data_IF_728696896068
#
_entry.id   IF_728696896068
#
_cell.length_a   1.000
_cell.length_b   1.000
_cell.length_c   1.000
_cell.angle_alpha   90.00
_cell.angle_beta   90.00
_cell.angle_gamma   90.00
#
_symmetry.space_group_name_H-M   'P 1'
#
loop_
_entity.id
_entity.type
_entity.pdbx_description
1 polymer ?
#
# COMPACT_ATOMS: atom_id res chain seq x y z
N UNK A 1 -20.15 -6.47 -11.36
CA UNK A 1 -21.02 -5.15 -10.74
C UNK A 1 -19.70 -3.87 -10.12
N UNK A 2 -20.36 -2.79 -10.84
CA UNK A 2 -19.44 -1.30 -11.07
C UNK A 2 -19.21 -0.91 -9.09
N UNK A 3 -18.24 -0.52 -9.23
CA UNK A 3 -17.93 0.02 -7.84
C UNK A 3 -18.74 0.93 -6.87
N UNK A 4 -19.87 1.32 -6.70
CA UNK A 4 -20.27 2.08 -5.86
C UNK A 4 -19.42 4.01 -5.63
N UNK A 5 -20.03 4.98 -6.15
CA UNK A 5 -19.74 5.88 -6.25
C UNK A 5 -19.37 6.27 -4.73
N UNK A 6 -19.57 6.12 -4.02
CA UNK A 6 -19.02 6.40 -2.23
C UNK A 6 -17.79 6.03 -2.18
N UNK A 7 -18.21 4.19 -2.39
CA UNK A 7 -16.76 3.31 -2.34
C UNK A 7 -15.68 3.94 -3.09
N UNK A 8 -15.93 4.37 -4.28
CA UNK A 8 -14.64 4.82 -5.49
C UNK A 8 -14.40 5.95 -4.97
N UNK A 9 -15.14 7.24 -4.27
CA UNK A 9 -14.53 8.67 -3.62
C UNK A 9 -13.79 8.23 -2.60
N UNK A 10 -14.27 7.43 -1.79
CA UNK A 10 -13.56 7.01 -0.34
C UNK A 10 -11.88 6.09 -0.49
N UNK A 11 -11.86 5.27 -1.58
CA UNK A 11 -10.73 4.50 -1.78
C UNK A 11 -9.78 5.81 -2.49
N UNK A 12 -10.18 7.12 -3.61
CA UNK A 12 -9.41 7.95 -4.10
C UNK A 12 -9.04 8.70 -3.14
N UNK A 13 -9.38 9.17 -1.62
CA UNK A 13 -9.33 9.59 -0.29
C UNK A 13 -7.86 8.76 0.60
N UNK A 14 -8.40 7.81 0.05
CA UNK A 14 -7.19 6.20 0.72
C UNK A 14 -6.03 6.52 -0.20
N UNK A 15 -5.71 6.89 -1.49
CA UNK A 15 -5.11 7.18 -2.25
C UNK A 15 -4.24 7.98 -2.16
N UNK A 16 -4.99 9.17 -1.47
CA UNK A 16 -4.71 10.54 -1.74
C UNK A 16 -3.74 10.89 0.01
N UNK A 17 -4.08 9.76 0.96
CA UNK A 17 -3.83 9.60 2.30
C UNK A 17 -2.35 8.66 1.91
N UNK A 18 -2.56 8.05 1.38
CA UNK A 18 -0.96 6.98 0.82
C UNK A 18 -0.06 7.32 0.04
N UNK A 19 -0.34 8.50 -0.80
CA UNK A 19 0.76 9.22 -1.43
C UNK A 19 1.51 10.50 -0.65
N UNK A 20 0.27 10.77 0.70
CA UNK A 20 0.61 11.81 1.06
C UNK A 20 1.72 11.59 2.62
N UNK A 21 1.44 10.27 2.66
CA UNK A 21 2.77 9.63 4.29
C UNK A 21 3.77 9.06 3.34
N UNK A 22 4.04 8.96 2.25
CA UNK A 22 4.56 8.13 1.30
C UNK A 22 5.51 9.28 1.28
N UNK A 23 5.18 10.70 0.88
CA UNK A 23 5.62 11.92 0.95
C UNK A 23 6.44 12.67 1.53
N UNK A 24 6.23 12.07 2.72
CA UNK A 24 6.98 12.55 4.63
C UNK A 24 7.83 11.53 3.95
N UNK A 25 8.10 10.38 4.10
CA UNK A 25 9.35 9.47 4.09
C UNK A 25 10.48 9.74 3.31
N UNK A 26 9.96 10.10 2.03
CA UNK A 26 10.82 10.55 0.52
C UNK A 26 11.07 12.02 0.98
N UNK A 27 10.90 13.02 2.27
CA UNK A 27 10.98 14.48 2.16
C UNK A 27 12.70 13.82 3.30
N UNK A 28 12.62 12.69 3.87
CA UNK A 28 13.59 12.65 4.82
C UNK A 28 14.70 12.08 4.24
N UNK A 29 15.97 12.02 4.97
CA UNK A 29 17.38 11.72 4.68
C UNK A 29 17.61 10.28 4.60
N UNK A 30 16.82 9.31 5.77
CA UNK A 30 16.77 8.10 6.09
C UNK A 30 15.18 8.11 6.01
N UNK A 31 14.77 7.17 5.17
CA UNK A 31 13.47 6.28 4.96
C UNK A 31 13.03 4.91 5.67
N UNK A 32 13.88 4.49 6.14
CA UNK A 32 14.56 3.12 7.27
C UNK A 32 14.27 3.73 8.78
N UNK A 33 14.10 4.56 8.91
CA UNK A 33 14.08 5.30 9.89
C UNK A 33 13.16 5.87 10.50
N UNK A 34 12.12 6.53 9.34
CA UNK A 34 11.15 7.06 9.24
C UNK A 34 10.24 5.98 9.12
N UNK A 35 10.34 5.02 8.59
CA UNK A 35 9.42 3.95 8.35
C UNK A 35 8.74 3.51 9.62
N UNK A 36 10.08 3.26 10.36
CA UNK A 36 10.14 2.66 11.97
C UNK A 36 9.15 3.97 12.66
N UNK A 37 9.83 5.28 12.70
CA UNK A 37 9.00 5.90 13.31
C UNK A 37 7.76 6.46 13.27
N UNK A 38 7.18 5.79 12.30
CA UNK A 38 5.24 6.20 11.20
C UNK A 38 5.12 4.90 12.31
N UNK A 39 5.46 3.64 11.76
CA UNK A 39 5.38 2.36 12.46
C UNK A 39 4.91 2.46 13.80
N UNK A 40 5.62 3.09 14.83
CA UNK A 40 5.40 3.38 16.23
C UNK A 40 4.51 4.12 16.83
N UNK A 41 4.22 5.71 15.84
CA UNK A 41 3.08 6.18 15.66
C UNK A 41 1.86 5.40 15.68
N UNK A 42 1.93 4.83 14.47
CA UNK A 42 0.92 4.24 13.81
C UNK A 42 -0.27 3.09 14.90
N UNK A 43 0.80 2.38 15.77
CA UNK A 43 0.40 1.56 17.02
C UNK A 43 0.11 2.54 17.92
N UNK A 44 0.62 3.51 18.29
CA UNK A 44 0.42 4.41 19.47
C UNK A 44 -1.09 4.94 18.91
N UNK A 45 -1.54 5.47 17.84
CA UNK A 45 -2.55 5.86 17.31
C UNK A 45 -3.62 4.93 17.47
N UNK A 46 -3.59 3.72 17.17
CA UNK A 46 -4.09 2.40 17.04
C UNK A 46 -4.59 2.13 18.49
N UNK A 47 -3.63 2.33 19.75
CA UNK A 47 -3.75 1.98 20.94
C UNK A 47 -4.78 2.93 21.64
N UNK A 48 -4.94 3.93 21.14
CA UNK A 48 -5.73 5.34 21.77
C UNK A 48 -6.92 5.04 20.95
N UNK A 49 -6.99 4.56 19.84
CA UNK A 49 -8.65 4.20 18.74
C UNK A 49 -9.27 3.29 19.07
N UNK A 50 -8.30 1.92 19.96
CA UNK A 50 -9.18 0.50 20.01
C UNK A 50 -10.28 0.35 20.85
N UNK A 51 -9.97 1.56 21.92
CA UNK A 51 -11.22 1.23 22.47
C UNK A 51 -12.30 1.95 22.26
N UNK A 52 -12.53 2.38 21.03
CA UNK A 52 -13.64 3.22 20.75
C UNK A 52 -14.09 2.55 19.33
N UNK A 53 -13.60 1.26 19.26
CA UNK A 53 -13.84 0.28 18.42
C UNK A 53 -14.23 -0.81 18.33
N UNK A 54 -15.34 -2.20 18.09
CA UNK A 54 -15.37 -2.83 18.52
C UNK A 54 -14.35 -4.28 17.81
N UNK A 55 -14.10 -4.83 18.81
CA UNK A 55 -13.34 -6.11 18.56
C UNK A 55 -13.21 -6.85 17.20
N UNK A 56 -12.28 -7.25 16.42
CA UNK A 56 -12.72 -8.15 15.63
C UNK A 56 -13.06 -9.48 15.72
N UNK A 57 -13.94 -10.19 15.28
CA UNK A 57 -14.72 -11.56 15.39
C UNK A 57 -13.44 -12.95 15.76
N UNK A 58 -13.74 -13.43 16.53
CA UNK A 58 -12.46 -14.55 16.59
C UNK A 58 -12.34 -15.19 15.03
N UNK A 59 -13.15 -15.64 14.09
CA UNK A 59 -13.07 -15.58 13.00
C UNK A 59 -11.89 -15.41 12.18
N UNK A 60 -11.76 -13.54 12.27
CA UNK A 60 -10.83 -13.00 11.66
C UNK A 60 -9.52 -13.04 12.24
N UNK A 61 -9.24 -13.50 13.77
CA UNK A 61 -7.91 -13.47 14.00
C UNK A 61 -6.79 -14.74 13.31
N UNK A 62 -6.67 -15.31 12.75
CA UNK A 62 -5.92 -16.34 11.89
C UNK A 62 -5.99 -15.79 10.50
N UNK A 63 -6.59 -14.74 9.84
CA UNK A 63 -6.43 -13.62 9.30
C UNK A 63 -4.84 -12.90 9.84
N UNK A 64 -5.88 -12.39 10.90
CA UNK A 64 -4.98 -11.23 11.42
C UNK A 64 -3.11 -11.20 11.65
N UNK A 65 -3.01 -12.93 12.26
CA UNK A 65 -2.38 -13.63 12.69
C UNK A 65 -1.14 -13.24 11.36
N UNK A 66 -1.93 -14.25 10.09
CA UNK A 66 -0.83 -14.33 8.62
C UNK A 66 -1.00 -12.79 8.14
N UNK A 67 -1.88 -11.81 8.03
CA UNK A 67 -1.87 -10.61 7.75
C UNK A 67 -0.14 -9.88 8.21
N UNK A 68 -0.36 -10.53 9.67
CA UNK A 68 1.07 -9.37 10.09
C UNK A 68 2.44 -10.14 9.92
N UNK A 69 2.61 -11.40 9.48
CA UNK A 69 3.69 -12.40 9.03
C UNK A 69 4.12 -11.90 7.99
N UNK A 70 3.12 -11.61 7.00
CA UNK A 70 3.00 -11.06 5.75
C UNK A 70 3.68 -9.44 5.34
N UNK A 71 3.02 -8.74 6.34
CA UNK A 71 3.42 -7.54 6.36
C UNK A 71 4.81 -7.28 7.06
N UNK A 72 5.21 -7.96 8.16
CA UNK A 72 6.27 -7.93 8.84
C UNK A 72 7.63 -8.75 7.31
N UNK A 73 7.68 -9.64 6.91
CA UNK A 73 8.11 -10.23 5.63
C UNK A 73 8.15 -8.87 4.50
N UNK A 74 7.49 -8.26 3.78
CA UNK A 74 7.38 -7.63 3.06
C UNK A 74 8.42 -6.16 3.73
N UNK A 75 8.03 -5.33 4.88
CA UNK A 75 9.02 -4.66 5.27
C UNK A 75 10.27 -4.89 5.32
N UNK A 76 11.16 -5.94 5.75
CA UNK A 76 12.16 -6.76 5.66
C UNK A 76 12.92 -7.16 4.45
N UNK A 77 12.00 -7.37 3.36
CA UNK A 77 11.98 -7.58 1.82
C UNK A 77 12.38 -6.45 1.44
N UNK A 78 11.69 -5.35 1.61
CA UNK A 78 11.60 -3.98 1.01
C UNK A 78 13.21 -3.22 1.05
N UNK A 79 13.61 -3.78 2.32
CA UNK A 79 14.43 -2.96 3.04
C UNK A 79 15.63 -3.94 2.29
N UNK A 80 15.66 -4.80 1.69
CA UNK A 80 16.45 -5.81 0.74
C UNK A 80 16.65 -5.08 -0.47
N UNK A 81 15.64 -5.00 -0.95
CA UNK A 81 15.24 -4.36 -2.28
C UNK A 81 16.13 -3.44 -2.74
N UNK A 82 15.69 -2.53 -2.09
CA UNK A 82 16.02 -0.91 -2.17
C UNK A 82 17.56 -0.45 -1.73
N UNK A 83 18.46 -1.84 -1.53
CA UNK A 83 20.03 -1.31 -1.66
C UNK A 83 20.43 -2.03 -3.12
N UNK A 84 19.33 -2.69 -3.94
CA UNK A 84 19.65 -3.33 -4.68
C UNK A 84 19.49 -2.43 -5.82
N UNK A 85 19.00 -1.32 -5.88
CA UNK A 85 18.77 -1.08 -6.65
C UNK A 85 17.94 0.37 -6.76
N UNK A 86 17.35 1.15 -8.04
CA UNK A 86 16.94 2.59 -8.24
C UNK A 86 15.28 2.33 -7.60
N UNK A 87 15.15 3.16 -6.15
CA UNK A 87 13.58 3.04 -6.24
C UNK A 87 12.79 3.54 -6.89
N UNK A 88 13.46 4.02 -7.87
CA UNK A 88 12.54 4.91 -9.30
C UNK A 88 11.91 4.00 -10.34
N UNK A 89 12.79 2.61 -9.67
CA UNK A 89 12.41 1.62 -11.17
C UNK A 89 11.96 0.68 -10.26
N UNK A 90 11.80 0.46 -9.08
CA UNK A 90 11.67 -0.94 -8.85
C UNK A 90 10.24 -0.43 -8.03
N UNK A 91 9.58 0.57 -7.66
CA UNK A 91 8.76 1.01 -6.69
C UNK A 91 7.91 0.56 -7.70
N UNK A 92 7.54 1.08 -8.73
CA UNK A 92 6.43 1.02 -10.11
C UNK A 92 6.18 -0.35 -10.46
N UNK A 93 7.51 -1.10 -10.35
CA UNK A 93 7.07 -2.74 -10.53
C UNK A 93 6.62 -3.06 -9.90
N UNK A 94 6.82 -3.05 -8.55
CA UNK A 94 6.18 -3.81 -7.69
C UNK A 94 4.83 -3.95 -7.27
N UNK A 95 4.20 -2.42 -7.93
CA UNK A 95 2.87 -1.95 -7.33
C UNK A 95 2.23 -2.23 -8.76
N UNK A 96 2.55 -1.73 -9.87
CA UNK A 96 2.07 -2.36 -11.42
C UNK A 96 1.81 -3.32 -11.19
N UNK A 97 2.54 -4.84 -10.68
CA UNK A 97 2.05 -6.21 -10.95
C UNK A 97 1.39 -6.55 -9.72
N UNK A 98 1.69 -6.26 -8.44
CA UNK A 98 0.90 -6.36 -7.22
C UNK A 98 -0.53 -6.68 -7.95
N UNK A 99 -1.77 -5.29 -8.51
CA UNK A 99 -2.91 -5.84 -8.82
C UNK A 99 -3.73 -6.41 -9.63
N UNK A 100 -2.73 -6.99 -10.57
CA UNK A 100 -2.82 -8.27 -11.54
C UNK A 100 -2.90 -9.63 -10.64
N UNK A 101 -1.97 -9.39 -9.70
CA UNK A 101 -1.82 -11.15 -8.51
C UNK A 101 -3.43 -10.76 -8.12
N UNK A 102 -3.36 -9.77 -7.60
CA UNK A 102 -4.50 -9.91 -6.81
C UNK A 102 -5.93 -10.35 -6.99
N UNK A 103 -5.88 -10.16 -8.73
CA UNK A 103 -6.86 -10.30 -9.72
C UNK A 103 -6.68 -11.36 -9.65
N UNK A 104 -6.14 -12.15 -10.44
CA UNK A 104 -5.82 -13.49 -11.03
C UNK A 104 -5.83 -14.10 -9.52
N UNK A 105 -5.08 -14.29 -8.50
CA UNK A 105 -5.21 -15.09 -7.27
C UNK A 105 -7.02 -14.81 -6.96
N UNK A 106 -7.29 -13.59 -7.17
CA UNK A 106 -8.85 -13.60 -6.36
C UNK A 106 -9.66 -14.20 -7.68
N UNK A 107 -9.50 -14.41 -8.93
CA UNK A 107 -10.63 -15.15 -9.63
C UNK A 107 -10.12 -16.62 -9.55
N UNK A 108 -9.26 -17.14 -9.78
CA UNK A 108 -8.84 -18.27 -10.00
C UNK A 108 -9.14 -19.23 -8.84
N UNK A 109 -8.62 -19.03 -7.73
CA UNK A 109 -8.54 -19.56 -6.05
C UNK A 109 -9.07 -18.98 -5.62
N UNK A 110 -10.06 -18.01 -5.24
CA UNK A 110 -11.18 -17.64 -4.03
C UNK A 110 -12.24 -17.25 -4.43
N UNK A 111 -12.75 -17.64 -6.20
CA UNK A 111 -14.02 -17.65 -6.78
C UNK A 111 -14.35 -16.11 -6.78
N UNK A 112 -13.59 -15.01 -6.59
CA UNK A 112 -14.32 -13.60 -7.47
C UNK A 112 -14.26 -13.82 -8.40
N UNK A 113 -16.16 -13.28 -8.98
CA UNK A 113 -16.00 -12.73 -10.64
C UNK A 113 -16.20 -11.76 -10.63
N UNK A 114 -15.26 -11.12 -11.08
CA UNK A 114 -14.81 -9.58 -11.48
C UNK A 114 -15.59 -9.56 -13.43
N UNK A 115 -16.04 -8.34 -13.72
CA UNK A 115 -16.83 -7.72 -14.73
C UNK A 115 -15.60 -8.05 -15.70
N UNK A 116 -15.94 -7.56 -17.22
CA UNK A 116 -14.71 -7.59 -17.83
C UNK A 116 -14.54 -6.03 -17.60
N UNK A 117 -15.17 -4.69 -17.75
CA UNK A 117 -14.93 -3.85 -17.31
C UNK A 117 -13.93 -3.28 -15.95
N UNK A 118 -13.81 -4.47 -15.01
CA UNK A 118 -12.55 -3.98 -14.06
C UNK A 118 -11.62 -5.16 -14.32
N UNK A 119 -11.55 -5.63 -15.14
CA UNK A 119 -10.60 -6.74 -15.96
C UNK A 119 -9.75 -5.67 -16.56
N UNK A 120 -10.43 -4.83 -17.45
CA UNK A 120 -9.96 -3.62 -18.41
C UNK A 120 -9.22 -2.94 -17.53
N UNK A 121 -9.95 -2.18 -16.39
CA UNK A 121 -9.64 -0.98 -15.57
C UNK A 121 -8.43 -1.82 -14.81
N UNK A 122 -8.40 -2.77 -14.34
CA UNK A 122 -7.21 -3.06 -13.61
C UNK A 122 -5.83 -3.39 -14.17
N UNK A 123 -6.16 -3.82 -15.90
CA UNK A 123 -5.12 -3.97 -16.52
C UNK A 123 -4.70 -2.45 -17.23
N UNK A 124 -5.25 -1.40 -17.71
CA UNK A 124 -5.14 -0.15 -17.67
C UNK A 124 -4.24 0.87 -16.61
N UNK A 125 -4.65 0.34 -15.61
CA UNK A 125 -4.07 0.68 -13.98
C UNK A 125 -2.82 0.31 -14.00
N UNK A 126 -2.52 -1.01 -14.11
CA UNK A 126 -0.98 -1.67 -14.45
C UNK A 126 -0.01 -1.33 -15.59
N UNK A 127 -1.20 -1.31 -16.63
CA UNK A 127 -0.14 -0.68 -17.77
C UNK A 127 0.57 0.40 -17.55
N UNK A 128 -0.74 1.74 -17.26
CA UNK A 128 -0.27 3.00 -16.69
C UNK A 128 0.42 3.16 -15.99
N UNK A 129 1.06 2.29 -14.78
CA UNK A 129 1.97 2.49 -13.52
C UNK A 129 3.24 1.84 -14.43
N UNK A 130 3.54 0.67 -15.34
CA UNK A 130 4.17 0.23 -16.06
C UNK A 130 5.52 0.52 -17.01
N UNK A 131 4.01 1.67 -18.12
CA UNK A 131 4.56 2.45 -18.99
C UNK A 131 5.99 3.29 -19.15
N UNK A 132 6.16 3.90 -17.76
CA UNK A 132 7.55 4.87 -18.10
C UNK A 132 8.69 4.10 -17.69
N UNK A 133 8.45 2.82 -16.89
CA UNK A 133 9.82 2.13 -16.67
C UNK A 133 9.97 0.94 -17.98
N UNK A 134 8.96 0.63 -19.15
CA UNK A 134 9.33 -0.19 -19.87
C UNK A 134 9.72 0.86 -21.23
N UNK A 135 9.28 2.10 -21.21
CA UNK A 135 9.77 3.11 -22.24
C UNK A 135 11.18 3.60 -22.16
N UNK A 136 11.37 3.69 -20.70
CA UNK A 136 12.74 3.92 -20.33
C UNK A 136 13.81 2.84 -20.71
N UNK A 137 13.34 1.48 -20.66
CA UNK A 137 14.19 0.24 -20.73
C UNK A 137 14.86 0.29 -19.49
N UNK A 138 14.38 1.01 -18.25
CA UNK A 138 14.60 0.53 -16.97
C UNK A 138 14.24 -0.60 -16.09
N UNK A 139 14.76 -1.87 -16.63
CA UNK A 139 14.49 -3.04 -16.11
C UNK A 139 15.76 -3.17 -15.18
N UNK A 140 15.03 -3.88 -13.54
CA UNK A 140 16.14 -4.39 -12.52
C UNK A 140 16.93 -5.41 -13.03
N UNK A 141 18.18 -5.77 -13.41
CA UNK A 141 19.07 -6.23 -13.59
C UNK A 141 19.08 -7.66 -12.74
N UNK A 142 20.08 -8.80 -12.62
CA UNK A 142 20.24 -9.38 -11.61
C UNK A 142 19.90 -10.27 -11.04
N UNK A 143 19.65 -9.84 -10.07
CA UNK A 143 19.14 -10.12 -8.28
C UNK A 143 17.89 -9.33 -7.67
N UNK A 144 17.72 -8.05 -8.46
CA UNK A 144 16.63 -7.54 -8.52
C UNK A 144 15.44 -7.65 -8.60
N UNK A 145 15.28 -8.02 -9.78
CA UNK A 145 14.02 -8.84 -10.54
C UNK A 145 13.09 -9.55 -9.76
N UNK A 146 14.09 -10.50 -9.49
CA UNK A 146 13.09 -11.98 -8.88
C UNK A 146 12.52 -11.25 -7.03
N UNK A 147 13.42 -10.54 -6.75
CA UNK A 147 12.88 -9.92 -5.87
C UNK A 147 12.03 -8.53 -5.55
N UNK A 148 11.74 -8.35 -6.88
CA UNK A 148 10.87 -7.19 -7.15
C UNK A 148 9.48 -8.25 -7.18
N UNK A 149 9.16 -9.06 -8.15
CA UNK A 149 8.53 -10.46 -8.03
C UNK A 149 7.79 -10.84 -6.84
N UNK A 150 8.70 -10.99 -5.73
CA UNK A 150 8.68 -11.64 -4.48
C UNK A 150 7.52 -10.67 -3.47
N UNK A 151 8.38 -8.97 -4.02
CA UNK A 151 7.61 -8.54 -3.20
C UNK A 151 5.91 -8.08 -3.55
N UNK A 152 5.93 -7.92 -4.90
CA UNK A 152 4.56 -8.00 -5.81
C UNK A 152 3.34 -9.04 -5.25
N UNK A 153 4.37 -10.29 -4.88
CA UNK A 153 3.43 -11.37 -4.06
C UNK A 153 3.50 -11.51 -3.06
N UNK A 154 3.99 -11.11 -2.39
CA UNK A 154 3.86 -10.63 -0.89
C UNK A 154 2.87 -9.73 -0.73
N UNK A 155 2.65 -8.12 -1.33
CA UNK A 155 1.86 -7.46 -1.43
C UNK A 155 0.10 -7.84 -1.92
N UNK A 156 0.24 -8.76 -3.15
CA UNK A 156 -0.50 -9.53 -3.19
C UNK A 156 -1.51 -10.59 -2.45
N UNK A 157 -0.32 -10.92 -1.73
CA UNK A 157 -0.89 -11.95 -0.65
C UNK A 157 -1.89 -11.34 0.98
N UNK A 158 -0.67 -10.54 0.92
CA UNK A 158 -1.36 -9.35 2.06
C UNK A 158 -2.76 -8.81 2.08
N UNK A 159 -2.31 -8.14 0.77
CA UNK A 159 -3.91 -7.64 0.40
C UNK A 159 -5.24 -8.50 0.13
N UNK A 160 -5.33 -9.62 -0.21
CA UNK A 160 -6.35 -10.74 -0.41
C UNK A 160 -6.23 -11.56 1.22
N UNK A 161 -5.23 -11.65 2.09
CA UNK A 161 -5.42 -12.25 3.42
C UNK A 161 -6.34 -11.00 4.11
N UNK A 162 -5.95 -9.64 4.45
CA UNK A 162 -6.64 -8.51 4.67
C UNK A 162 -7.79 -8.50 4.48
N UNK A 163 -8.49 -8.16 3.05
CA UNK A 163 -9.17 -8.26 2.21
C UNK A 163 -10.58 -9.35 3.23
N UNK A 164 -10.41 -10.56 3.03
CA UNK A 164 -10.61 -11.75 3.57
C UNK A 164 -11.24 -11.56 5.51
N UNK A 165 -9.58 -11.36 5.67
CA UNK A 165 -9.47 -10.72 7.25
C UNK A 165 -10.96 -10.19 7.88
N UNK A 166 -10.83 -8.99 7.23
CA UNK A 166 -11.94 -8.03 7.16
C UNK A 166 -13.12 -7.85 7.12
N UNK A 167 -13.64 -8.94 6.00
CA UNK A 167 -14.87 -9.40 5.71
C UNK A 167 -15.36 -10.39 6.87
N UNK A 168 -14.11 -11.19 7.74
CA UNK A 168 -14.65 -12.24 8.23
C UNK A 168 -14.40 -11.02 9.89
N UNK A 169 -14.71 -9.98 9.99
CA UNK A 169 -13.97 -9.72 11.35
C UNK A 169 -15.51 -8.67 11.47
N UNK A 170 -16.42 -8.37 11.15
CA UNK A 170 -17.30 -7.39 11.49
C UNK A 170 -16.87 -6.07 11.58
N UNK A 171 -15.59 -5.84 11.64
CA UNK A 171 -14.76 -4.30 11.82
C UNK A 171 -14.05 -3.96 11.41
N UNK A 172 -14.05 -3.09 9.80
CA UNK A 172 -12.87 -3.09 9.27
C UNK A 172 -11.65 -2.03 9.92
N UNK A 173 -12.38 -1.29 10.92
CA UNK A 173 -11.39 -0.01 11.49
C UNK A 173 -10.76 -0.78 12.45
N UNK A 174 -11.31 -1.86 13.82
CA UNK A 174 -11.00 -2.97 14.50
C UNK A 174 -9.82 -3.84 13.92
N UNK A 175 -10.35 -4.63 12.60
CA UNK A 175 -9.25 -5.06 11.98
C UNK A 175 -7.92 -4.33 11.90
N UNK A 176 -7.90 -3.00 11.31
CA UNK A 176 -6.60 -2.20 11.01
C UNK A 176 -5.85 -1.91 12.29
N UNK A 177 -6.99 -1.46 13.03
CA UNK A 177 -6.14 -1.02 14.48
C UNK A 177 -5.22 -2.19 15.12
N UNK A 178 -5.45 -3.04 15.34
CA UNK A 178 -5.54 -4.08 15.76
C UNK A 178 -3.43 -5.03 14.99
N UNK A 179 -4.01 -4.63 13.54
CA UNK A 179 -2.88 -4.84 12.86
C UNK A 179 -1.82 -4.31 13.20
N UNK A 180 -1.90 -3.00 13.02
CA UNK A 180 -0.97 -2.12 13.59
C UNK A 180 0.00 -2.27 14.74
N UNK A 181 -0.80 -2.33 15.83
CA UNK A 181 -0.35 -2.81 17.48
C UNK A 181 0.19 -4.13 17.17
N UNK A 182 -0.18 -4.88 16.19
CA UNK A 182 0.50 -6.29 16.55
C UNK A 182 1.41 -6.36 15.52
N UNK A 183 1.67 -5.42 14.35
CA UNK A 183 2.95 -5.60 13.23
C UNK A 183 4.23 -4.79 14.16
N UNK A 184 3.55 -4.06 14.94
CA UNK A 184 4.94 -2.44 15.38
C UNK A 184 5.82 -3.57 16.29
N UNK A 185 6.11 -4.27 17.06
CA UNK A 185 6.59 -5.10 17.80
C UNK A 185 8.14 -5.73 16.94
N UNK A 186 7.65 -6.77 15.97
CA UNK A 186 8.49 -7.19 14.97
C UNK A 186 9.22 -6.49 14.13
N UNK A 187 8.73 -5.48 14.06
CA UNK A 187 9.31 -4.33 12.86
C UNK A 187 10.42 -3.56 13.72
N UNK A 188 10.12 -2.76 14.84
CA UNK A 188 10.89 -2.05 15.74
C UNK A 188 11.59 -2.94 16.48
N UNK A 189 11.64 -4.30 16.69
CA UNK A 189 12.85 -5.29 17.03
C UNK A 189 14.08 -5.24 16.16
N UNK A 190 13.18 -5.81 14.75
CA UNK A 190 14.19 -6.11 13.80
C UNK A 190 15.43 -3.99 13.40
N UNK A 191 14.40 -3.19 13.41
CA UNK A 191 15.21 -1.85 13.22
C UNK A 191 16.10 -1.53 14.44
N UNK A 192 15.80 -2.10 15.99
CA UNK A 192 16.27 -2.24 16.51
C UNK A 192 17.30 -2.58 17.12
N UNK A 193 17.93 -4.03 16.62
CA UNK A 193 19.07 -5.21 16.17
C UNK A 193 19.62 -4.27 15.22
N UNK A 194 19.24 -3.97 14.11
CA UNK A 194 20.15 -3.56 13.04
C UNK A 194 20.78 -1.58 13.38
N UNK A 195 19.91 -0.98 13.70
CA UNK A 195 20.26 0.45 14.25
C UNK A 195 20.34 1.25 15.61
N UNK A 196 20.39 -0.21 16.38
CA UNK A 196 20.44 0.05 18.01
C UNK A 196 19.83 1.47 18.45
N UNK A 197 20.61 2.28 19.26
CA UNK A 197 20.09 3.89 20.40
C UNK A 197 19.80 4.52 18.94
N UNK A 198 20.30 4.64 17.90
CA UNK A 198 19.73 5.71 16.98
C UNK A 198 18.06 5.55 16.46
N UNK A 199 17.21 4.68 16.63
CA UNK A 199 15.60 4.76 16.24
C UNK A 199 15.04 5.59 17.44
N UNK A 200 15.40 5.89 18.70
CA UNK A 200 14.89 6.49 19.56
C UNK A 200 14.77 7.78 19.62
N UNK A 201 16.01 8.27 19.23
CA UNK A 201 16.75 9.72 19.23
C UNK A 201 16.10 10.40 17.93
N UNK A 202 16.09 9.39 16.63
CA UNK A 202 15.84 9.67 15.33
C UNK A 202 14.27 9.92 15.65
N UNK A 203 13.19 8.81 16.20
CA UNK A 203 11.45 9.19 16.13
C UNK A 203 11.73 10.14 16.82
N UNK A 204 12.13 10.69 17.95
CA UNK A 204 11.74 12.01 19.11
C UNK A 204 12.17 13.23 17.96
N UNK A 205 13.15 13.18 17.52
CA UNK A 205 13.66 14.48 16.38
C UNK A 205 12.07 14.22 15.89
N UNK A 206 11.80 13.80 14.96
CA UNK A 206 10.65 13.68 13.60
C UNK A 206 8.92 13.27 14.05
N UNK A 207 8.98 13.39 15.97
CA UNK A 207 7.45 12.58 15.86
C UNK A 207 6.42 13.34 15.31
N UNK A 208 6.49 14.91 15.17
CA UNK A 208 5.12 15.53 13.92
C UNK A 208 5.09 15.16 12.86
N UNK A 209 6.20 14.55 12.50
CA UNK A 209 6.25 13.77 10.37
C UNK A 209 5.55 12.47 10.63
N UNK A 210 6.20 11.67 12.05
CA UNK A 210 5.70 10.50 11.86
C UNK A 210 3.88 10.29 12.68
N UNK A 211 3.75 11.43 13.42
CA UNK A 211 1.81 11.04 13.76
C UNK A 211 1.34 11.67 12.29
N UNK A 212 1.42 13.09 11.93
CA UNK A 212 0.87 12.99 10.58
C UNK A 212 0.67 12.21 9.54
N UNK A 213 2.14 11.34 9.60
CA UNK A 213 2.18 10.05 8.51
C UNK A 213 0.98 9.14 8.93
N UNK A 214 1.19 8.81 10.90
CA UNK A 214 0.27 7.72 11.54
C UNK A 214 -1.02 7.77 11.08
N UNK A 215 -1.68 9.41 10.89
CA UNK A 215 -3.05 9.59 10.48
C UNK A 215 -3.31 9.32 9.20
N UNK A 216 -2.11 9.96 8.31
CA UNK A 216 -2.56 9.41 6.81
C UNK A 216 -2.51 7.58 6.18
N UNK A 217 -1.49 7.29 7.24
CA UNK A 217 -1.62 5.61 6.96
C UNK A 217 -2.57 4.79 7.34
N UNK A 218 -3.13 5.07 8.79
CA UNK A 218 -4.02 4.45 9.29
C UNK A 218 -5.26 4.95 8.81
N UNK A 219 -5.51 5.89 8.39
CA UNK A 219 -6.70 6.87 7.55
C UNK A 219 -6.73 5.97 6.28
N UNK A 220 -6.20 6.21 5.60
CA UNK A 220 -5.57 5.21 3.96
C UNK A 220 -6.13 3.74 4.20
N UNK A 221 -5.26 2.82 5.09
CA UNK A 221 -5.18 1.77 5.23
C UNK A 221 -7.04 1.08 5.60
N UNK A 222 -7.36 2.06 6.66
CA UNK A 222 -8.93 1.60 7.14
C UNK A 222 -9.56 2.16 6.02
N UNK A 223 -9.62 3.06 4.92
CA UNK A 223 -10.72 3.02 4.19
C UNK A 223 -10.77 1.64 3.44
N UNK A 224 -9.19 1.66 2.68
CA UNK A 224 -9.54 0.52 2.03
C UNK A 224 -9.63 -0.75 2.18
N UNK A 225 -9.40 -1.03 3.88
CA UNK A 225 -9.99 -2.47 4.31
C UNK A 225 -11.57 -2.14 4.40
N UNK A 226 -12.22 -1.27 4.91
CA UNK A 226 -13.78 -0.86 4.37
C UNK A 226 -14.27 -0.86 3.38
N UNK A 227 -13.65 -0.15 2.06
CA UNK A 227 -13.84 -0.51 0.79
C UNK A 227 -13.79 -1.93 0.32
N UNK A 228 -12.86 -2.85 0.60
CA UNK A 228 -13.19 -4.30 0.35
C UNK A 228 -14.18 -5.26 0.80
N UNK A 229 -14.79 -4.78 1.89
CA UNK A 229 -16.33 -4.78 2.02
C UNK A 229 -17.07 -4.57 1.35
N UNK A 230 -17.50 -3.85 0.83
CA UNK A 230 -18.27 -3.16 -0.16
C UNK A 230 -17.99 -3.14 -1.75
N UNK A 231 -16.65 -3.91 -2.35
CA UNK A 231 -16.49 -4.30 -3.53
C UNK A 231 -15.27 -4.92 -3.53
N UNK A 232 -14.83 -5.20 -4.66
CA UNK A 232 -14.42 -6.64 -5.12
C UNK A 232 -13.04 -6.21 -4.51
N UNK A 233 -11.85 -7.08 -3.98
CA UNK A 233 -10.88 -6.95 -3.59
C UNK A 233 -10.00 -6.26 -4.49
N UNK A 234 -9.59 -7.05 -5.26
CA UNK A 234 -8.85 -6.66 -6.78
C UNK A 234 -9.59 -4.96 -7.45
N UNK A 235 -10.55 -4.91 -6.92
CA UNK A 235 -11.02 -3.58 -8.30
C UNK A 235 -10.49 -2.47 -7.12
N UNK A 236 -10.41 -2.85 -5.56
CA UNK A 236 -10.04 -1.83 -4.33
C UNK A 236 -8.70 -1.70 -4.92
N UNK A 237 -8.12 -2.99 -4.94
CA UNK A 237 -6.47 -2.61 -4.79
C UNK A 237 -6.04 -1.78 -5.76
N UNK A 238 -6.19 -2.13 -7.35
CA UNK A 238 -6.18 -1.24 -8.21
C UNK A 238 -6.42 0.05 -8.18
N UNK A 239 -7.78 0.49 -7.79
CA UNK A 239 -7.89 1.85 -7.74
C UNK A 239 -6.91 2.23 -6.45
N UNK A 240 -6.49 1.69 -5.67
CA UNK A 240 -5.28 2.27 -4.26
C UNK A 240 -4.26 2.98 -5.32
N UNK A 241 -3.73 1.94 -6.33
CA UNK A 241 -2.65 2.07 -7.11
C UNK A 241 -2.69 3.69 -7.65
N UNK A 242 -3.66 4.30 -7.98
CA UNK A 242 -3.66 5.65 -8.44
C UNK A 242 -3.21 6.64 -7.43
N UNK A 243 -2.66 5.98 -6.48
CA UNK A 243 -1.88 7.18 -5.29
C UNK A 243 -0.59 7.37 -6.56
N UNK A 244 0.09 7.14 -7.10
CA UNK A 244 1.16 7.04 -8.37
C UNK A 244 0.51 8.11 -8.94
N UNK A 245 -0.47 8.48 -9.19
CA UNK A 245 -1.08 10.34 -9.84
C UNK A 245 -0.92 11.63 -8.66
N UNK A 246 -1.25 11.13 -7.29
CA UNK A 246 -1.55 11.65 -6.24
C UNK A 246 0.42 11.83 -6.19
N UNK A 247 0.72 11.19 -5.85
CA UNK A 247 2.30 11.45 -5.73
C UNK A 247 3.27 11.87 -6.80
N UNK A 248 2.26 11.98 -8.37
CA UNK A 248 3.48 12.64 -9.44
C UNK A 248 2.81 14.13 -8.96
N UNK A 249 1.74 14.21 -8.50
CA UNK A 249 1.18 16.02 -8.26
C UNK A 249 1.81 16.45 -7.10
N UNK A 250 1.66 15.83 -5.94
CA UNK A 250 2.80 16.13 -4.86
C UNK A 250 4.37 16.42 -5.25
N UNK A 251 4.91 15.56 -6.28
CA UNK A 251 6.03 15.47 -6.58
C UNK A 251 6.09 17.30 -7.45
N UNK A 252 5.60 17.06 -8.89
CA UNK A 252 5.43 18.43 -9.22
C UNK A 252 5.25 19.67 -8.51
N UNK A 253 4.54 20.03 -7.57
CA UNK A 253 3.43 20.88 -6.77
C UNK A 253 4.36 21.67 -5.44
N UNK A 254 5.00 20.40 -4.79
CA UNK A 254 5.68 21.03 -3.71
C UNK A 254 7.45 20.21 -4.16
N UNK A 255 7.86 19.28 -4.74
CA UNK A 255 9.38 18.85 -5.25
C UNK A 255 10.01 19.85 -6.42
N UNK A 256 8.84 20.54 -7.10
CA UNK A 256 9.20 20.79 -8.31
C UNK A 256 9.93 20.05 -9.06
N UNK A 257 9.45 18.68 -9.57
CA UNK A 257 9.77 17.52 -10.23
C UNK A 257 8.79 17.87 -12.05
N UNK A 258 9.60 17.76 -12.81
CA UNK A 258 9.26 17.95 -14.11
C UNK A 258 8.97 16.58 -14.61
N UNK A 259 7.55 16.34 -15.00
CA UNK A 259 7.06 15.86 -15.45
C UNK A 259 7.70 15.23 -16.63
N UNK A 260 8.14 13.21 -17.26
CA UNK A 260 8.61 13.60 -18.51
C UNK A 260 7.06 13.08 -19.46
N UNK A 261 7.26 12.91 -20.61
CA UNK A 261 6.15 12.71 -21.46
C UNK A 261 5.47 11.65 -20.98
N UNK A 262 6.16 10.72 -20.85
CA UNK A 262 5.42 8.98 -20.03
C UNK A 262 4.91 8.72 -19.02
N UNK A 263 5.33 9.72 -18.37
CA UNK A 263 4.35 10.41 -16.92
C UNK A 263 3.38 10.50 -17.15
N UNK A 264 3.57 11.49 -18.11
CA UNK A 264 2.10 12.12 -18.27
C UNK A 264 1.06 11.22 -19.25
N UNK A 265 1.14 10.39 -19.68
CA UNK A 265 0.85 9.20 -20.78
C UNK A 265 0.37 8.26 -19.74
N UNK A 266 1.62 7.70 -18.92
CA UNK A 266 0.72 7.02 -17.99
C UNK A 266 -0.18 6.94 -16.97
N UNK A 267 -0.27 8.45 -16.56
CA UNK A 267 -1.14 9.21 -15.75
C UNK A 267 -2.92 9.42 -16.12
N UNK A 268 -2.39 9.65 -17.86
CA UNK A 268 -4.19 9.01 -18.46
C UNK A 268 -4.74 8.08 -19.02
N UNK A 269 -3.43 7.12 -18.92
CA UNK A 269 -4.27 5.55 -18.93
C UNK A 269 -4.72 5.05 -17.46
N UNK A 270 -3.66 5.61 -16.53
CA UNK A 270 -4.30 5.06 -15.39
C UNK A 270 -5.78 5.92 -15.18
N UNK A 271 -6.22 7.08 -15.45
CA UNK A 271 -7.38 7.57 -15.55
C UNK A 271 -8.35 6.60 -16.29
N UNK A 272 -8.41 6.33 -17.30
CA UNK A 272 -8.95 5.48 -18.29
C UNK A 272 -9.19 4.12 -17.22
N UNK A 273 -8.44 3.69 -17.01
CA UNK A 273 -8.34 2.44 -16.26
C UNK A 273 -9.58 2.76 -15.04
N UNK A 274 -9.78 3.85 -14.32
CA UNK A 274 -10.46 4.47 -13.29
C UNK A 274 -11.73 4.41 -13.69
N UNK A 275 -11.86 5.29 -14.88
CA UNK A 275 -13.23 5.15 -15.15
C UNK A 275 -13.77 3.78 -15.52
N UNK A 276 -13.07 2.95 -15.89
CA UNK A 276 -13.17 1.34 -16.44
C UNK A 276 -14.06 0.68 -15.00
N UNK A 277 -13.29 0.82 -13.95
CA UNK A 277 -13.52 0.20 -12.55
C UNK A 277 -15.42 1.08 -12.23
N UNK A 278 -15.47 2.27 -12.72
CA UNK A 278 -16.85 2.49 -12.35
C UNK A 278 -17.85 2.31 -13.44
N UNK A 279 -17.70 1.36 -14.21
CA UNK A 279 -18.53 1.27 -15.20
C UNK A 279 -19.07 -0.25 -15.13
#
# INVERSE_FOLDING_TARGET
>A
MSIPLHVFLFVLLAALLHASWNAIIKSSGDAALDTVALTVAAALLALVLLPLTPAPAPASWPWLAASVVLHVAYFLMLGVVYRLGDLSQLYPLMRGIAPLLVALTGALWLGETLSSAVWTGIALICAGILLPVVRQAQFPGGRAAPLVLVIAALTAAYTLVDGYGTRASGSALGYCLWMFVLEAPPIVLAAWLRQRGRVWSYAAGRWRFAAAGAVCVTGSYSIALWAMTEAPIAAVAALRETSVLFAALIGCTLLKEKLGAWRVTGAAIIAAGMAMLRL
#
